data_IF_579938937776
#
_entry.id   IF_579938937776
#
_cell.length_a   1.000
_cell.length_b   1.000
_cell.length_c   1.000
_cell.angle_alpha   90.00
_cell.angle_beta   90.00
_cell.angle_gamma   90.00
#
_symmetry.space_group_name_H-M   'P 1'
#
loop_
_entity.id
_entity.type
_entity.pdbx_description
1 polymer ?
#
# COMPACT_ATOMS: atom_id res chain seq x y z
N UNK A 1 -36.48 -44.20 -29.02
CA UNK A 1 -36.25 -42.98 -29.26
C UNK A 1 -35.41 -42.97 -30.31
N UNK A 2 -35.90 -42.56 -31.59
CA UNK A 2 -35.08 -42.22 -32.76
C UNK A 2 -35.02 -40.93 -32.49
N UNK A 3 -33.94 -40.18 -32.38
CA UNK A 3 -33.13 -38.84 -32.21
C UNK A 3 -33.12 -38.39 -33.92
N UNK A 4 -34.22 -37.98 -34.18
CA UNK A 4 -33.60 -37.05 -35.30
C UNK A 4 -32.46 -36.09 -35.74
N UNK A 5 -31.46 -36.77 -36.65
CA UNK A 5 -30.78 -35.08 -36.96
C UNK A 5 -30.94 -33.86 -36.71
N UNK A 6 -32.14 -33.21 -36.67
CA UNK A 6 -32.03 -32.17 -36.65
C UNK A 6 -32.36 -31.43 -34.81
N UNK A 7 -32.92 -32.67 -33.78
CA UNK A 7 -32.78 -32.34 -32.87
C UNK A 7 -31.58 -32.29 -32.54
N UNK A 8 -30.61 -33.33 -32.70
CA UNK A 8 -29.17 -33.19 -32.23
C UNK A 8 -28.10 -32.05 -32.92
N UNK A 9 -28.86 -31.55 -34.02
CA UNK A 9 -28.19 -30.38 -33.79
C UNK A 9 -28.51 -29.24 -33.56
N UNK A 10 -29.86 -28.84 -33.11
CA UNK A 10 -30.25 -27.91 -32.05
C UNK A 10 -30.30 -27.77 -31.16
N UNK A 11 -29.66 -29.28 -30.36
CA UNK A 11 -28.90 -29.26 -28.91
C UNK A 11 -27.83 -28.75 -29.08
N UNK A 12 -26.90 -28.72 -29.98
CA UNK A 12 -25.94 -28.98 -30.01
C UNK A 12 -25.20 -27.21 -30.34
N UNK A 13 -26.41 -26.59 -31.31
CA UNK A 13 -26.42 -25.13 -31.13
C UNK A 13 -26.76 -24.31 -29.88
N UNK A 14 -28.46 -24.53 -28.84
CA UNK A 14 -28.51 -24.37 -27.61
C UNK A 14 -27.00 -24.93 -26.96
N UNK A 15 -26.61 -25.48 -26.60
CA UNK A 15 -25.54 -25.67 -25.93
C UNK A 15 -23.78 -24.86 -25.80
N UNK A 16 -23.73 -24.59 -27.09
CA UNK A 16 -22.96 -23.95 -27.82
C UNK A 16 -23.28 -22.65 -26.83
N UNK A 17 -24.55 -21.81 -27.93
CA UNK A 17 -24.93 -20.74 -27.34
C UNK A 17 -24.92 -20.42 -25.49
N UNK A 18 -25.22 -21.32 -25.00
CA UNK A 18 -25.60 -21.29 -23.14
C UNK A 18 -23.72 -20.76 -22.87
N UNK A 19 -23.01 -21.82 -23.47
CA UNK A 19 -21.36 -22.14 -23.76
C UNK A 19 -20.95 -20.69 -23.55
N UNK A 20 -20.88 -19.82 -24.86
CA UNK A 20 -21.09 -18.53 -25.00
C UNK A 20 -21.37 -17.31 -23.86
N UNK A 21 -22.63 -17.37 -23.64
CA UNK A 21 -23.03 -16.68 -22.74
C UNK A 21 -22.77 -16.60 -21.12
N UNK A 22 -22.87 -17.88 -21.05
CA UNK A 22 -22.17 -18.08 -19.63
C UNK A 22 -20.69 -17.89 -19.77
N UNK A 23 -20.03 -17.30 -20.82
CA UNK A 23 -18.86 -16.85 -20.32
C UNK A 23 -18.99 -15.48 -20.37
N UNK A 24 -19.53 -14.93 -21.18
CA UNK A 24 -19.57 -13.66 -21.44
C UNK A 24 -20.20 -12.82 -20.13
N UNK A 25 -21.14 -13.31 -19.55
CA UNK A 25 -21.97 -13.08 -18.20
C UNK A 25 -20.65 -13.32 -17.08
N UNK A 26 -19.65 -14.16 -17.07
CA UNK A 26 -18.21 -14.57 -15.68
C UNK A 26 -17.30 -13.13 -16.33
N UNK A 27 -17.06 -12.58 -17.46
CA UNK A 27 -15.75 -12.04 -17.72
C UNK A 27 -15.93 -10.54 -16.97
N UNK A 28 -17.43 -10.03 -16.97
CA UNK A 28 -17.50 -8.74 -16.24
C UNK A 28 -17.46 -8.39 -14.57
N UNK A 29 -17.85 -9.46 -14.14
CA UNK A 29 -17.87 -9.61 -12.73
C UNK A 29 -16.01 -9.39 -12.00
N UNK A 30 -15.11 -10.07 -12.85
CA UNK A 30 -13.96 -10.13 -12.69
C UNK A 30 -13.17 -8.91 -13.35
N UNK A 31 -13.22 -8.38 -14.14
CA UNK A 31 -12.80 -7.25 -14.51
C UNK A 31 -13.22 -5.72 -13.99
N UNK A 32 -14.44 -5.89 -13.42
CA UNK A 32 -15.09 -4.58 -12.36
C UNK A 32 -14.15 -5.05 -11.43
N UNK A 33 -14.09 -6.17 -10.32
CA UNK A 33 -12.64 -6.34 -9.44
C UNK A 33 -11.50 -6.24 -9.39
N UNK A 34 -10.95 -6.49 -10.76
CA UNK A 34 -9.71 -5.81 -10.93
C UNK A 34 -9.24 -4.44 -11.14
N UNK A 35 -10.43 -3.51 -11.45
CA UNK A 35 -10.53 -2.24 -11.94
C UNK A 35 -10.45 -1.93 -10.54
N UNK A 36 -11.36 -2.00 -9.34
CA UNK A 36 -11.62 -1.44 -8.13
C UNK A 36 -9.82 -1.95 -7.31
N UNK A 37 -9.54 -3.21 -7.37
CA UNK A 37 -8.29 -3.28 -6.65
C UNK A 37 -6.95 -2.22 -7.29
N UNK A 38 -6.88 -2.36 -8.69
CA UNK A 38 -5.98 -1.67 -9.27
C UNK A 38 -5.97 0.18 -9.03
N UNK A 39 -7.32 0.50 -9.09
CA UNK A 39 -7.54 1.86 -8.09
C UNK A 39 -7.35 2.23 -6.59
N UNK A 40 -7.88 0.96 -6.08
CA UNK A 40 -7.23 0.92 -4.50
C UNK A 40 -5.72 1.20 -4.17
N UNK A 41 -5.38 0.26 -5.12
CA UNK A 41 -3.50 0.22 -5.30
C UNK A 41 -2.85 1.52 -5.65
N UNK A 42 -3.70 1.98 -6.48
CA UNK A 42 -2.98 3.18 -7.13
C UNK A 42 -3.11 4.46 -6.19
N UNK A 43 -4.23 4.80 -5.44
CA UNK A 43 -4.56 5.38 -4.55
C UNK A 43 -3.81 5.39 -3.12
N UNK A 44 -3.91 4.44 -2.93
CA UNK A 44 -2.68 3.95 -1.66
C UNK A 44 -0.83 4.41 -1.99
N UNK A 45 -0.71 4.13 -3.15
CA UNK A 45 0.73 4.68 -3.63
C UNK A 45 0.81 6.21 -3.15
N UNK A 46 -0.22 6.89 -4.28
CA UNK A 46 -0.01 8.25 -4.35
C UNK A 46 0.15 8.72 -3.03
N UNK A 47 -1.11 8.68 -1.73
CA UNK A 47 -0.86 9.18 -0.96
C UNK A 47 -0.11 8.69 0.19
N UNK A 48 0.90 7.50 -0.20
CA UNK A 48 2.64 7.31 0.69
C UNK A 48 3.38 8.05 -0.39
N UNK A 49 3.35 8.43 -1.43
CA UNK A 49 4.19 9.48 -2.36
C UNK A 49 3.90 10.83 -1.62
N UNK A 50 2.81 11.20 -1.66
CA UNK A 50 2.50 12.96 -1.07
C UNK A 50 3.12 13.10 0.44
N UNK A 51 2.92 11.92 1.62
CA UNK A 51 3.42 11.74 2.92
C UNK A 51 5.12 12.01 3.01
N UNK A 52 5.46 10.82 2.34
CA UNK A 52 7.08 11.22 2.20
C UNK A 52 7.45 11.92 1.00
N UNK A 53 6.92 12.86 0.85
CA UNK A 53 7.02 14.23 0.34
C UNK A 53 6.97 15.20 0.90
N UNK A 54 6.08 15.13 2.03
CA UNK A 54 5.92 16.71 2.67
C UNK A 54 7.46 15.81 4.35
N UNK A 55 7.45 14.60 3.88
CA UNK A 55 8.73 14.38 5.33
C UNK A 55 9.96 14.74 4.84
N UNK A 56 10.04 14.53 3.36
CA UNK A 56 11.45 14.80 2.67
C UNK A 56 11.28 16.71 2.97
N UNK A 57 10.15 17.58 2.29
CA UNK A 57 10.53 18.66 2.21
C UNK A 57 10.45 19.27 3.91
N UNK A 58 10.04 18.84 4.76
CA UNK A 58 10.00 19.07 6.13
C UNK A 58 11.50 19.26 6.64
N UNK A 59 12.15 17.66 6.36
CA UNK A 59 13.17 17.65 6.68
C UNK A 59 14.41 18.20 6.47
N UNK A 60 14.09 18.69 4.96
CA UNK A 60 15.38 19.54 3.86
C UNK A 60 15.13 21.45 4.47
N UNK A 61 13.82 21.93 5.55
CA UNK A 61 13.50 22.67 6.28
C UNK A 61 15.04 23.03 7.09
N UNK A 62 15.51 24.40 7.71
CA UNK A 62 16.22 24.61 8.55
C UNK A 62 15.52 23.70 10.24
N UNK A 63 14.50 24.08 9.98
CA UNK A 63 13.84 23.62 11.77
C UNK A 63 13.84 21.90 11.48
N UNK A 64 14.06 21.74 10.49
CA UNK A 64 13.72 19.93 10.23
C UNK A 64 15.06 19.25 10.00
N UNK A 65 16.15 19.95 9.90
CA UNK A 65 17.36 19.68 9.87
C UNK A 65 17.82 20.05 11.41
N UNK A 66 17.61 20.79 12.31
CA UNK A 66 17.73 21.50 13.71
C UNK A 66 17.36 19.78 14.91
N UNK A 67 16.04 19.52 13.94
CA UNK A 67 15.61 18.53 14.79
C UNK A 67 16.23 17.30 14.81
N UNK A 68 15.98 17.12 13.28
CA UNK A 68 17.15 15.60 12.87
C UNK A 68 18.38 15.97 13.73
N UNK A 69 19.01 16.80 13.79
CA UNK A 69 20.02 17.07 14.47
C UNK A 69 20.42 16.79 15.73
N UNK A 70 19.07 17.35 16.33
CA UNK A 70 19.37 16.96 18.26
C UNK A 70 18.72 15.36 18.30
N UNK A 71 17.42 15.02 17.68
CA UNK A 71 17.20 13.55 17.75
C UNK A 71 17.94 12.23 17.36
N UNK A 72 19.17 12.55 15.95
CA UNK A 72 19.81 11.67 15.72
C UNK A 72 21.37 11.67 16.06
N UNK A 73 21.53 13.14 16.28
CA UNK A 73 23.31 13.08 16.69
C UNK A 73 23.41 13.57 18.19
N UNK A 74 22.65 14.17 19.05
CA UNK A 74 22.31 15.13 20.12
C UNK A 74 23.12 16.35 19.97
N UNK A 75 23.27 16.92 19.01
CA UNK A 75 23.97 18.23 18.57
C UNK A 75 22.31 18.71 19.51
N UNK A 76 23.21 20.32 20.08
CA UNK A 76 23.15 21.56 20.26
C UNK A 76 23.31 22.40 20.12
N UNK A 77 22.23 23.53 19.95
CA UNK A 77 23.50 24.99 19.61
C UNK A 77 24.64 25.68 20.67
N UNK A 78 25.83 25.98 20.23
CA UNK A 78 26.57 26.53 20.61
C UNK A 78 26.27 27.69 21.98
N UNK A 79 26.23 27.19 23.22
CA UNK A 79 25.76 27.87 24.75
C UNK A 79 24.64 27.23 25.46
N UNK A 80 24.14 26.46 24.35
CA UNK A 80 23.23 25.34 25.28
C UNK A 80 23.86 24.66 25.02
N UNK A 81 22.86 24.06 26.86
CA UNK A 81 23.45 22.97 27.61
C UNK A 81 22.59 21.80 27.76
N UNK A 82 23.51 20.45 27.03
CA UNK A 82 22.26 19.74 26.69
C UNK A 82 22.21 18.59 28.54
N UNK A 83 20.54 18.87 28.19
CA UNK A 83 19.73 18.39 29.41
C UNK A 83 19.59 16.58 29.25
N UNK A 84 20.18 15.72 29.32
CA UNK A 84 20.21 14.16 29.32
C UNK A 84 18.88 13.70 30.34
N UNK A 85 17.89 13.71 29.88
CA UNK A 85 16.65 12.90 30.44
C UNK A 85 17.31 11.92 31.29
N UNK A 86 16.83 11.93 32.51
CA UNK A 86 17.21 10.85 33.28
C UNK A 86 15.99 9.81 32.74
N UNK A 87 16.24 9.07 31.78
CA UNK A 87 16.30 8.12 31.56
C UNK A 87 16.91 6.96 31.19
N UNK A 88 17.86 6.63 32.44
CA UNK A 88 19.47 5.54 32.27
C UNK A 88 20.35 5.90 33.12
N UNK A 89 20.17 6.62 34.22
CA UNK A 89 20.76 6.21 35.96
C UNK A 89 21.14 4.49 36.15
N UNK A 90 21.46 3.40 35.10
CA UNK A 90 22.06 2.77 35.50
C UNK A 90 22.78 1.99 34.75
N UNK A 91 24.33 2.50 35.21
CA UNK A 91 25.66 1.99 35.21
C UNK A 91 26.30 2.36 36.16
N UNK A 92 25.93 2.32 37.36
CA UNK A 92 27.25 1.80 38.30
C UNK A 92 28.47 2.35 38.13
N UNK A 93 29.21 3.26 38.38
CA UNK A 93 30.34 3.66 38.87
C UNK A 93 30.34 3.67 40.34
N UNK A 94 30.90 2.80 41.37
CA UNK A 94 31.16 1.98 42.33
C UNK A 94 31.78 0.82 42.28
N UNK A 95 33.18 0.52 42.05
CA UNK A 95 33.76 -0.36 42.51
C UNK A 95 35.39 0.03 43.18
N UNK A 96 35.69 -0.09 44.12
CA UNK A 96 37.17 0.65 44.86
C UNK A 96 38.21 0.53 44.35
#
# INVERSE_FOLDING_TARGET
>A
MKLSAGRIVLALFTLYAAVILGRLLFQETILLYKAHVLQTERVIVLQKKTELLREINRSGTPDGIERLAREKLGLVRPGEVPVKSPEGSASTSSDE
#
